data_IF_821703552671
#
_entry.id   IF_821703552671
#
_cell.length_a   1.000
_cell.length_b   1.000
_cell.length_c   1.000
_cell.angle_alpha   90.00
_cell.angle_beta   90.00
_cell.angle_gamma   90.00
#
_symmetry.space_group_name_H-M   'P 1'
#
loop_
_entity.id
_entity.type
_entity.pdbx_description
1 polymer ?
#
# COMPACT_ATOMS: atom_id res chain seq x y z
N UNK A 1 9.22 24.53 22.15
CA UNK A 1 8.44 24.83 21.47
C UNK A 1 7.48 23.23 21.31
N UNK A 2 6.44 23.26 21.82
CA UNK A 2 5.95 21.88 21.71
C UNK A 2 5.35 21.65 20.46
N UNK A 3 5.80 21.49 19.68
CA UNK A 3 5.21 20.91 18.00
C UNK A 3 4.51 19.96 18.22
N UNK A 4 4.12 19.07 18.78
CA UNK A 4 3.22 18.18 18.50
C UNK A 4 2.19 18.13 19.64
N UNK A 5 1.94 19.37 20.45
CA UNK A 5 1.14 20.02 21.14
C UNK A 5 -0.13 20.98 20.76
N UNK A 6 -0.28 21.89 19.43
CA UNK A 6 -1.02 22.53 19.34
C UNK A 6 -1.98 21.53 18.42
N UNK A 7 -3.41 21.43 18.48
CA UNK A 7 -4.28 20.82 16.96
C UNK A 7 -3.70 21.43 15.69
N UNK A 8 -3.05 20.81 15.41
CA UNK A 8 -2.25 20.69 14.03
C UNK A 8 -3.43 20.58 12.87
N UNK A 9 -4.12 21.57 12.19
CA UNK A 9 -4.98 21.35 11.11
C UNK A 9 -4.09 20.27 10.02
N UNK A 10 -3.69 19.29 10.29
CA UNK A 10 -3.46 18.28 9.63
C UNK A 10 -3.79 18.46 7.78
N UNK A 11 -5.59 18.26 7.92
CA UNK A 11 -6.12 18.24 7.09
C UNK A 11 -6.18 19.77 6.13
N UNK A 12 -5.90 20.85 6.94
CA UNK A 12 -5.50 22.14 5.77
C UNK A 12 -3.99 22.01 4.82
N UNK A 13 -3.37 21.38 5.74
CA UNK A 13 -1.67 21.23 6.09
C UNK A 13 -1.12 20.18 4.72
N UNK A 14 -2.09 19.30 4.87
CA UNK A 14 -2.00 18.19 3.53
C UNK A 14 -2.61 18.32 2.39
N UNK A 15 -3.46 19.50 2.72
CA UNK A 15 -4.43 19.52 1.68
C UNK A 15 -3.24 19.53 0.27
N UNK A 16 -2.47 20.21 -0.36
CA UNK A 16 -1.92 20.02 -1.37
C UNK A 16 -1.03 18.67 -2.11
N UNK A 17 -0.76 17.87 -1.21
CA UNK A 17 -0.50 16.48 -1.94
C UNK A 17 -1.92 15.98 -1.96
N UNK A 18 -3.23 15.81 -0.98
CA UNK A 18 -4.60 15.26 -1.28
C UNK A 18 -5.14 15.67 -2.46
N UNK A 19 -4.65 16.96 -2.81
CA UNK A 19 -5.17 17.54 -4.34
C UNK A 19 -4.48 16.97 -5.25
N UNK A 20 -3.09 16.56 -5.34
CA UNK A 20 -2.36 16.84 -6.34
C UNK A 20 -3.06 14.94 -6.70
N UNK A 21 -2.60 14.02 -5.45
CA UNK A 21 -2.88 12.15 -5.44
C UNK A 21 -4.04 11.75 -5.11
N UNK A 22 -5.11 12.60 -4.68
CA UNK A 22 -6.60 11.83 -4.55
C UNK A 22 -7.00 11.07 -5.63
N UNK A 23 -7.44 9.95 -5.61
CA UNK A 23 -7.96 9.24 -6.33
C UNK A 23 -6.96 8.35 -7.70
N UNK A 24 -5.78 8.63 -7.46
CA UNK A 24 -4.92 8.42 -8.38
C UNK A 24 -4.72 6.73 -7.44
N UNK A 25 -4.76 6.13 -8.73
CA UNK A 25 -5.02 4.09 -8.67
C UNK A 25 -3.26 4.01 -8.01
N UNK A 26 -3.37 2.56 -7.31
CA UNK A 26 -2.05 2.18 -7.29
C UNK A 26 -1.45 1.97 -8.69
N UNK A 27 0.31 1.60 -8.31
CA UNK A 27 0.38 1.11 -9.46
C UNK A 27 0.31 0.07 -9.58
N UNK A 28 -0.10 -0.74 -9.15
CA UNK A 28 -0.15 -2.12 -9.72
C UNK A 28 -1.51 -2.04 -10.70
N UNK A 29 -1.08 -2.86 -11.77
CA UNK A 29 -2.36 -2.80 -13.00
C UNK A 29 -3.16 -3.94 -12.93
N UNK A 30 -4.06 -3.64 -12.24
CA UNK A 30 -5.21 -4.93 -12.19
C UNK A 30 -6.56 -4.71 -12.50
N UNK A 31 -7.25 -5.58 -13.28
CA UNK A 31 -8.35 -5.13 -13.41
C UNK A 31 -9.75 -5.65 -12.69
N UNK A 32 -9.88 -6.19 -12.07
CA UNK A 32 -10.48 -6.95 -10.68
C UNK A 32 -9.57 -7.03 -9.33
N UNK A 33 -10.65 -7.50 -8.42
CA UNK A 33 -10.72 -7.78 -6.92
C UNK A 33 -9.95 -8.94 -6.59
N UNK A 34 -10.25 -9.89 -7.69
CA UNK A 34 -9.52 -11.16 -7.36
C UNK A 34 -7.34 -10.83 -8.21
N UNK A 35 -7.15 -9.81 -9.47
CA UNK A 35 -6.06 -9.91 -9.95
C UNK A 35 -4.96 -8.67 -8.52
N UNK A 36 -6.21 -7.84 -8.35
CA UNK A 36 -5.76 -7.01 -6.58
C UNK A 36 -4.95 -7.86 -5.71
N UNK A 37 -5.50 -8.62 -5.28
CA UNK A 37 -5.54 -9.97 -4.57
C UNK A 37 -4.40 -10.28 -4.35
N UNK A 38 -4.25 -10.91 -5.86
CA UNK A 38 -3.09 -11.76 -6.08
C UNK A 38 -1.85 -10.93 -6.49
N UNK A 39 -2.02 -9.57 -7.09
CA UNK A 39 -0.83 -8.53 -6.94
C UNK A 39 -0.41 -7.95 -6.12
N UNK A 40 -0.94 -7.61 -4.71
CA UNK A 40 -0.69 -7.48 -3.52
C UNK A 40 0.19 -7.95 -3.28
N UNK A 41 -0.08 -9.49 -2.78
CA UNK A 41 0.66 -10.66 -2.50
C UNK A 41 1.85 -10.53 -3.27
N UNK A 42 1.34 -10.88 -4.30
CA UNK A 42 3.18 -10.99 -5.16
C UNK A 42 4.19 -9.89 -5.04
N UNK A 43 3.14 -8.34 -4.54
CA UNK A 43 4.45 -7.37 -4.73
C UNK A 43 5.18 -7.33 -3.11
N UNK A 44 4.55 -8.34 -2.37
CA UNK A 44 5.24 -8.15 -1.17
C UNK A 44 6.84 -8.06 -1.28
N UNK A 45 7.83 -7.31 -1.07
CA UNK A 45 9.50 -7.12 -1.45
C UNK A 45 9.84 -7.40 -2.54
N UNK A 46 8.81 -6.92 -3.23
CA UNK A 46 8.98 -6.81 -4.98
C UNK A 46 8.82 -5.76 -5.92
N UNK A 47 9.39 -5.41 -6.76
CA UNK A 47 8.79 -4.23 -7.28
C UNK A 47 7.55 -4.41 -8.16
N UNK A 48 6.58 -3.28 -8.10
CA UNK A 48 5.04 -3.28 -8.85
C UNK A 48 5.16 -3.64 -10.41
N UNK A 49 6.60 -2.82 -10.79
CA UNK A 49 6.88 -3.02 -12.47
C UNK A 49 7.12 -4.57 -12.62
N UNK A 50 7.76 -5.18 -11.80
CA UNK A 50 8.05 -6.73 -12.24
C UNK A 50 6.84 -7.77 -12.28
N UNK A 51 5.58 -7.29 -11.09
CA UNK A 51 4.75 -7.71 -11.09
C UNK A 51 3.80 -6.97 -12.11
N UNK A 52 3.49 -6.43 -12.54
CA UNK A 52 3.19 -5.64 -13.62
C UNK A 52 3.63 -6.19 -14.89
N UNK A 53 4.71 -6.73 -15.33
CA UNK A 53 4.90 -7.51 -16.12
C UNK A 53 5.30 -8.98 -16.13
N UNK A 54 4.63 -9.42 -15.08
CA UNK A 54 4.04 -10.86 -14.69
C UNK A 54 2.83 -10.65 -15.25
N UNK A 55 1.77 -10.12 -14.25
CA UNK A 55 0.81 -10.19 -14.57
C UNK A 55 -0.28 -10.83 -15.58
N UNK A 56 -0.03 -10.07 -16.87
CA UNK A 56 -0.71 -10.53 -18.00
C UNK A 56 -1.18 -12.04 -18.31
N UNK A 57 0.04 -12.64 -18.44
CA UNK A 57 0.67 -14.43 -18.66
C UNK A 57 0.27 -15.03 -17.72
N UNK A 58 -0.19 -14.59 -16.48
CA UNK A 58 -0.64 -15.36 -14.77
C UNK A 58 -1.90 -15.58 -15.36
N UNK A 59 -2.97 -13.88 -15.39
CA UNK A 59 -4.37 -14.06 -15.24
C UNK A 59 -5.15 -14.51 -17.20
N UNK A 60 -3.57 -14.27 -17.64
CA UNK A 60 -4.31 -15.55 -19.27
C UNK A 60 -4.32 -16.71 -18.62
N UNK A 61 -3.14 -17.51 -18.12
CA UNK A 61 -3.84 -18.64 -17.71
C UNK A 61 -5.09 -18.95 -16.19
N UNK A 62 -4.67 -18.44 -15.42
CA UNK A 62 -5.45 -18.12 -14.48
C UNK A 62 -6.11 -17.21 -14.20
N UNK A 63 -7.68 -17.08 -14.63
CA UNK A 63 -8.51 -15.64 -14.87
C UNK A 63 -9.24 -15.39 -14.00
N UNK A 64 -9.34 -16.31 -12.89
CA UNK A 64 -10.16 -16.47 -11.82
C UNK A 64 -9.71 -16.87 -10.99
N UNK A 65 -9.98 -16.77 -9.58
CA UNK A 65 -9.90 -17.83 -8.16
C UNK A 65 -10.54 -19.43 -8.22
N UNK A 66 -11.31 -19.83 -9.38
CA UNK A 66 -11.47 -20.95 -9.39
C UNK A 66 -11.14 -21.80 -10.48
N UNK A 67 -10.56 -20.75 -10.95
CA UNK A 67 -9.62 -21.65 -12.02
C UNK A 67 -8.26 -21.84 -11.12
N UNK A 68 -7.67 -20.81 -10.28
CA UNK A 68 -6.35 -21.05 -9.38
C UNK A 68 -6.55 -21.91 -8.49
N UNK A 69 -7.47 -22.75 -8.00
CA UNK A 69 -7.96 -23.44 -6.89
C UNK A 69 -8.03 -24.48 -7.32
N UNK A 70 -8.04 -25.35 -8.52
CA UNK A 70 -7.86 -26.24 -9.24
C UNK A 70 -6.50 -26.19 -9.54
N UNK A 71 -5.78 -25.76 -9.85
CA UNK A 71 -4.05 -26.14 -9.69
C UNK A 71 -3.45 -26.09 -8.56
N UNK A 72 -2.30 -27.31 -9.45
CA UNK A 72 -1.30 -27.46 -8.03
C UNK A 72 0.19 -26.77 -8.26
N UNK A 73 0.51 -26.83 -7.23
CA UNK A 73 2.20 -25.82 -7.07
C UNK A 73 2.75 -26.37 -8.34
N UNK A 74 3.57 -27.12 -9.00
CA UNK A 74 4.08 -27.44 -10.10
C UNK A 74 3.59 -26.63 -11.33
N UNK A 75 2.38 -26.62 -11.59
CA UNK A 75 1.33 -25.96 -12.86
C UNK A 75 1.84 -24.39 -12.33
N UNK A 76 1.11 -24.29 -11.22
CA UNK A 76 1.53 -22.19 -10.91
C UNK A 76 2.75 -21.83 -11.07
N UNK A 77 3.93 -22.58 -10.14
CA UNK A 77 5.41 -21.73 -9.84
C UNK A 77 5.69 -21.11 -11.55
N UNK A 78 5.75 -21.94 -12.71
CA UNK A 78 6.25 -21.33 -13.92
C UNK A 78 5.89 -19.97 -14.17
N UNK A 79 4.78 -19.55 -13.74
CA UNK A 79 3.81 -18.25 -13.91
C UNK A 79 4.27 -17.38 -12.87
N UNK A 80 5.28 -17.56 -11.47
CA UNK A 80 5.55 -16.66 -10.78
C UNK A 80 7.13 -16.92 -10.12
N UNK A 81 8.06 -17.78 -10.83
CA UNK A 81 9.52 -17.83 -10.61
C UNK A 81 9.89 -16.79 -10.19
N UNK A 82 10.33 -15.46 -11.14
CA UNK A 82 10.79 -14.20 -11.31
C UNK A 82 9.83 -13.70 -9.94
N UNK A 83 8.96 -13.76 -9.41
CA UNK A 83 8.77 -13.27 -8.19
C UNK A 83 9.29 -13.45 -6.93
N UNK A 84 9.96 -12.39 -6.13
CA UNK A 84 11.00 -12.44 -5.10
C UNK A 84 10.15 -13.46 -4.04
N UNK A 85 10.62 -14.59 -3.54
CA UNK A 85 9.90 -15.52 -2.54
C UNK A 85 8.68 -16.28 -2.74
N UNK A 86 8.55 -16.68 -4.24
CA UNK A 86 7.64 -17.50 -4.89
C UNK A 86 7.31 -18.70 -4.30
N UNK A 87 8.26 -19.29 -4.00
CA UNK A 87 7.73 -20.61 -3.34
C UNK A 87 6.71 -20.81 -2.36
N UNK A 88 7.45 -19.61 -1.49
CA UNK A 88 5.98 -19.21 -0.19
C UNK A 88 4.71 -18.33 -0.59
N UNK A 89 5.17 -17.39 -1.86
CA UNK A 89 3.51 -17.16 -2.38
C UNK A 89 2.77 -17.66 -3.19
N UNK A 90 3.20 -19.13 -3.70
CA UNK A 90 2.45 -19.85 -4.48
C UNK A 90 1.55 -20.83 -3.54
N UNK A 91 2.46 -20.95 -2.21
CA UNK A 91 1.35 -21.96 -1.67
C UNK A 91 0.45 -21.02 -0.57
N UNK A 92 0.50 -19.48 -0.75
CA UNK A 92 -0.41 -18.56 0.26
C UNK A 92 -1.43 -18.59 -0.94
N UNK A 93 -0.99 -18.59 -2.36
CA UNK A 93 -2.02 -17.84 -2.97
C UNK A 93 -2.97 -19.28 -4.00
N UNK A 94 -2.63 -20.34 -3.60
CA UNK A 94 -3.22 -21.69 -3.93
C UNK A 94 -4.04 -22.16 -2.81
N UNK A 95 -3.74 -21.43 -1.46
CA UNK A 95 -4.10 -22.12 -0.16
C UNK A 95 -5.43 -21.29 -0.43
N UNK A 96 -5.50 -19.75 -0.48
CA UNK A 96 -6.50 -19.17 -0.65
C UNK A 96 -7.54 -18.75 -1.27
N UNK A 97 -7.53 -19.59 -2.98
CA UNK A 97 -8.15 -20.20 -3.74
C UNK A 97 -8.75 -21.27 -3.37
N UNK A 98 -8.05 -22.09 -2.89
CA UNK A 98 -8.79 -23.34 -2.46
C UNK A 98 -9.80 -23.18 -1.31
N UNK A 99 -9.36 -21.92 -0.66
CA UNK A 99 -10.40 -21.18 0.44
C UNK A 99 -11.41 -20.67 -0.06
N UNK A 100 -11.51 -19.65 -0.67
CA UNK A 100 -12.02 -18.90 -1.47
C UNK A 100 -12.85 -19.24 -2.60
N UNK A 101 -12.63 -19.80 -3.38
CA UNK A 101 -12.80 -20.35 -4.39
C UNK A 101 -14.27 -19.40 -5.79
N UNK A 102 -14.00 -18.28 -5.35
CA UNK A 102 -14.94 -17.72 -5.79
C UNK A 102 -14.66 -15.71 -6.10
N UNK A 103 -14.40 -15.18 -7.11
CA UNK A 103 -14.39 -13.60 -6.90
C UNK A 103 -14.77 -12.99 -5.64
N UNK A 104 -16.04 -12.93 -6.11
CA UNK A 104 -16.69 -12.06 -5.50
C UNK A 104 -16.91 -12.49 -3.75
N UNK A 105 -16.15 -14.07 -3.42
CA UNK A 105 -16.56 -14.36 -2.35
C UNK A 105 -14.86 -13.72 -1.10
N UNK A 106 -14.13 -12.86 -2.01
CA UNK A 106 -12.98 -12.19 -1.76
C UNK A 106 -13.64 -11.35 -0.18
N UNK A 107 -13.26 -11.34 0.71
CA UNK A 107 -13.33 -10.32 2.38
C UNK A 107 -12.66 -8.92 1.89
N UNK A 108 -13.84 -8.28 2.17
CA UNK A 108 -13.67 -6.61 2.04
C UNK A 108 -13.06 -5.84 3.36
N UNK A 109 -13.02 -6.52 4.56
CA UNK A 109 -12.83 -5.91 5.48
C UNK A 109 -11.31 -6.38 6.20
N UNK A 110 -10.81 -5.67 7.25
CA UNK A 110 -9.23 -5.56 7.46
C UNK A 110 -9.19 -6.76 8.29
N UNK A 111 -10.19 -7.59 9.39
CA UNK A 111 -10.09 -8.74 10.32
C UNK A 111 -9.81 -9.84 9.19
N UNK A 112 -10.68 -10.25 8.70
CA UNK A 112 -10.83 -11.05 7.46
C UNK A 112 -9.74 -11.30 6.41
N UNK A 113 -9.36 -9.83 6.05
CA UNK A 113 -8.17 -9.92 5.05
C UNK A 113 -6.86 -10.12 5.93
N UNK A 114 -6.73 -9.57 7.09
CA UNK A 114 -5.57 -10.24 7.53
C UNK A 114 -5.65 -11.35 7.91
N UNK A 115 -6.50 -12.02 7.99
CA UNK A 115 -6.39 -13.76 7.92
C UNK A 115 -5.70 -14.27 6.65
N UNK A 116 -5.65 -14.08 5.77
CA UNK A 116 -5.42 -14.46 4.50
C UNK A 116 -3.82 -14.09 5.10
N UNK A 117 -3.04 -15.91 4.51
CA UNK A 117 -1.64 -15.56 4.29
C UNK A 117 -1.13 -14.21 3.61
N UNK A 118 -0.22 -14.14 3.92
CA UNK A 118 0.50 -13.22 2.55
C UNK A 118 -0.07 -11.72 3.08
N UNK A 119 -1.56 -11.63 3.47
CA UNK A 119 -2.06 -10.25 3.59
C UNK A 119 -2.02 -9.96 5.16
N UNK A 120 -0.77 -8.75 5.23
CA UNK A 120 -0.79 -7.82 6.81
C UNK A 120 -1.49 -6.64 5.96
N UNK A 121 -1.62 -5.80 7.68
CA UNK A 121 -2.46 -4.42 7.52
C UNK A 121 -2.19 -3.56 6.36
N UNK A 122 -0.60 -3.42 6.27
CA UNK A 122 -0.51 -2.69 4.72
C UNK A 122 -1.39 -3.14 3.74
N UNK A 123 -1.41 -4.36 3.07
CA UNK A 123 -2.09 -4.94 2.05
C UNK A 123 -3.58 -4.87 2.40
N UNK A 124 -3.80 -5.15 3.50
CA UNK A 124 -5.30 -5.02 3.64
C UNK A 124 -6.10 -3.88 3.52
N UNK A 125 -5.12 -2.52 4.07
CA UNK A 125 -5.57 -1.18 3.61
C UNK A 125 -5.20 -0.74 2.01
N UNK A 126 -4.59 -1.15 1.14
CA UNK A 126 -4.26 -1.66 0.15
C UNK A 126 -5.68 -1.65 -0.81
N UNK A 127 -5.96 -3.02 -0.37
CA UNK A 127 -6.79 -3.75 -1.27
C UNK A 127 -8.39 -3.00 -1.05
N UNK A 128 -8.56 -2.41 0.74
CA UNK A 128 -9.78 -2.13 1.30
C UNK A 128 -9.98 -0.35 0.38
N UNK A 129 -8.71 0.33 0.32
CA UNK A 129 -8.77 1.49 -0.54
C UNK A 129 -9.21 0.98 -2.17
N UNK A 130 -8.77 0.44 -3.04
CA UNK A 130 -8.56 0.29 -3.89
C UNK A 130 -10.11 -0.78 -4.67
N UNK A 131 -10.54 -0.88 -3.71
CA UNK A 131 -11.86 -1.94 -3.77
C UNK A 131 -13.47 -0.42 -3.35
N UNK A 132 -12.61 0.55 -3.02
CA UNK A 132 -13.64 1.67 -2.55
C UNK A 132 -14.51 1.41 -1.30
N UNK A 133 -13.80 0.68 -0.04
CA UNK A 133 -14.32 0.34 1.35
C UNK A 133 -14.17 1.33 1.98
N UNK A 134 -14.67 1.54 3.18
CA UNK A 134 -14.30 2.76 4.26
C UNK A 134 -12.58 2.19 4.41
N UNK A 135 -11.78 3.36 5.39
CA UNK A 135 -10.81 2.97 5.22
C UNK A 135 -10.60 2.54 6.90
N UNK A 136 -10.38 1.49 7.48
CA UNK A 136 -10.21 1.08 8.16
C UNK A 136 -8.73 1.06 9.31
N UNK A 137 -7.60 1.90 8.23
CA UNK A 137 -6.38 2.43 9.13
C UNK A 137 -5.84 2.97 7.47
N UNK A 138 -4.35 3.00 7.83
CA UNK A 138 -3.68 4.46 6.82
C UNK A 138 -2.39 3.58 6.07
N UNK A 139 -2.54 3.20 4.82
CA UNK A 139 -1.48 2.71 3.97
C UNK A 139 -0.18 3.43 4.54
N UNK A 140 0.86 2.69 5.15
CA UNK A 140 2.41 2.86 5.97
C UNK A 140 2.77 1.33 4.91
N UNK A 141 3.43 2.41 4.02
CA UNK A 141 4.57 1.61 2.96
C UNK A 141 5.92 1.69 3.29
N UNK A 142 7.40 1.83 2.72
CA UNK A 142 8.46 1.88 3.17
C UNK A 142 9.01 3.80 2.89
N UNK A 143 7.78 4.35 2.28
CA UNK A 143 7.66 5.58 1.31
C UNK A 143 7.07 6.47 2.45
N UNK A 144 5.97 6.08 2.78
CA UNK A 144 5.40 6.77 4.17
C UNK A 144 6.07 6.41 5.91
N UNK A 145 6.76 5.16 5.74
CA UNK A 145 7.63 5.38 7.05
C UNK A 145 8.67 6.28 6.67
N UNK A 146 9.40 6.47 5.67
CA UNK A 146 10.69 7.64 5.42
C UNK A 146 9.88 9.16 5.51
N UNK A 147 8.66 9.43 4.93
CA UNK A 147 8.40 10.46 4.28
C UNK A 147 7.56 11.42 5.90
N UNK A 148 6.79 10.42 6.63
CA UNK A 148 6.11 11.10 7.36
C UNK A 148 6.57 11.62 8.73
N UNK A 149 7.43 11.15 9.01
CA UNK A 149 8.50 11.47 9.70
C UNK A 149 9.10 12.89 9.54
N UNK A 150 9.91 12.92 7.77
CA UNK A 150 10.39 14.03 7.48
C UNK A 150 9.20 15.54 7.07
N UNK A 151 8.07 15.03 7.27
CA UNK A 151 7.00 15.95 7.29
C UNK A 151 6.87 16.64 8.46
N UNK A 152 6.94 15.96 9.65
CA UNK A 152 6.99 15.93 11.01
C UNK A 152 5.12 15.73 11.91
N UNK A 153 4.69 15.16 10.70
CA UNK A 153 3.48 14.43 11.35
C UNK A 153 3.09 13.17 12.47
N UNK A 154 4.65 12.35 12.31
CA UNK A 154 4.62 11.26 13.85
C UNK A 154 6.22 11.46 14.01
N UNK A 155 6.69 10.78 14.60
CA UNK A 155 8.25 10.73 14.82
C UNK A 155 8.70 9.09 14.09
N UNK A 156 10.43 8.89 13.85
CA UNK A 156 10.90 8.12 13.58
C UNK A 156 10.25 7.02 14.48
N UNK A 157 10.18 5.96 13.24
CA UNK A 157 9.36 4.44 13.70
C UNK A 157 10.04 3.29 12.17
N UNK A 158 10.78 2.33 12.22
CA UNK A 158 11.00 1.32 11.21
C UNK A 158 9.91 0.87 10.99
N UNK A 159 8.68 0.06 11.56
CA UNK A 159 7.65 -0.77 11.93
C UNK A 159 6.41 0.27 11.36
N UNK A 160 5.91 -0.78 9.88
CA UNK A 160 4.55 0.24 9.50
C UNK A 160 3.42 -0.15 10.06
N UNK A 161 2.99 -1.01 10.79
CA UNK A 161 1.99 -0.82 12.07
C UNK A 161 2.24 0.08 12.74
N UNK A 162 3.54 0.16 13.68
CA UNK A 162 3.31 1.51 14.22
C UNK A 162 3.23 2.81 13.51
N UNK A 163 3.74 3.03 12.39
CA UNK A 163 3.38 4.03 11.81
C UNK A 163 1.83 4.25 10.94
N UNK A 164 1.42 3.43 10.70
CA UNK A 164 -0.20 3.62 10.52
C UNK A 164 -0.76 3.59 12.12
N UNK A 165 -0.05 3.30 13.10
CA UNK A 165 -1.37 3.63 14.29
C UNK A 165 -0.97 5.33 15.15
N UNK A 166 0.61 5.46 14.72
CA UNK A 166 0.61 7.01 15.47
C UNK A 166 -0.15 7.69 13.87
N UNK A 167 -0.08 7.30 12.82
CA UNK A 167 -0.93 8.36 11.84
C UNK A 167 -1.77 8.89 12.04
N UNK A 168 -3.01 7.10 12.44
CA UNK A 168 -4.48 7.26 13.24
C UNK A 168 -4.49 8.22 14.50
N UNK A 169 -3.62 7.87 15.06
CA UNK A 169 -3.97 8.79 16.03
C UNK A 169 -3.86 10.42 15.93
N UNK A 170 -3.24 11.30 15.29
CA UNK A 170 -2.98 12.56 14.86
C UNK A 170 -3.57 12.79 13.83
N UNK A 171 -3.68 12.21 12.56
CA UNK A 171 -4.69 12.43 11.39
C UNK A 171 -6.22 12.57 11.67
N UNK A 172 -6.71 13.14 11.15
CA UNK A 172 -8.52 13.20 11.22
C UNK A 172 -8.75 11.88 10.11
N UNK A 173 -9.69 10.93 10.45
CA UNK A 173 -10.28 9.72 9.71
C UNK A 173 -10.96 9.97 8.48
N UNK A 174 -11.35 11.16 8.03
CA UNK A 174 -11.54 11.39 7.17
C UNK A 174 -10.87 11.35 5.83
N UNK A 175 -9.53 11.73 6.13
CA UNK A 175 -8.56 11.58 5.30
C UNK A 175 -7.60 10.28 5.04
N UNK A 176 -7.78 9.13 5.62
CA UNK A 176 -7.42 8.39 6.03
C UNK A 176 -7.23 7.29 4.73
N UNK A 177 -8.16 6.80 3.57
CA UNK A 177 -8.35 6.59 2.69
C UNK A 177 -7.02 6.66 1.74
N UNK A 178 -7.05 8.20 1.62
CA UNK A 178 -6.45 8.63 0.09
C UNK A 178 -4.47 9.26 0.80
N UNK A 179 -4.60 9.49 2.38
CA UNK A 179 -3.54 10.10 2.25
C UNK A 179 -1.97 9.44 3.04
N UNK A 180 -2.05 7.61 2.91
CA UNK A 180 -0.95 6.80 3.24
C UNK A 180 -0.53 6.81 1.21
N UNK A 181 -1.48 6.94 0.36
CA UNK A 181 -1.11 6.76 -0.59
C UNK A 181 -0.72 8.05 -1.57
N UNK A 182 -1.03 9.47 -0.80
CA UNK A 182 -0.77 10.44 -1.53
C UNK A 182 0.98 11.09 -0.96
N UNK A 183 1.14 10.45 0.50
CA UNK A 183 2.65 10.24 0.99
C UNK A 183 3.55 9.18 0.28
N UNK A 184 2.61 8.21 0.06
CA UNK A 184 3.66 7.03 -0.92
C UNK A 184 4.21 7.88 -2.57
N UNK A 185 3.53 8.50 -2.69
CA UNK A 185 3.43 8.87 -4.14
C UNK A 185 4.45 10.10 -3.68
N UNK A 186 4.32 10.94 -3.22
CA UNK A 186 5.44 12.02 -2.95
C UNK A 186 6.52 11.36 -2.57
N UNK A 187 7.23 10.41 -1.54
CA UNK A 187 7.75 9.93 -1.02
C UNK A 187 8.30 8.92 -2.68
N UNK A 188 7.46 8.57 -3.55
CA UNK A 188 8.51 8.06 -4.71
C UNK A 188 8.82 9.19 -6.02
N UNK A 189 8.49 10.14 -5.75
CA UNK A 189 8.56 11.06 -7.43
C UNK A 189 9.26 12.80 -6.67
N UNK A 190 9.25 12.63 -5.56
CA UNK A 190 9.88 14.30 -5.06
C UNK A 190 10.77 13.60 -3.84
N UNK A 191 10.33 13.42 -2.49
CA UNK A 191 10.62 12.68 -1.04
C UNK A 191 11.26 11.60 -0.89
N UNK A 192 11.95 11.48 -2.25
CA UNK A 192 13.57 10.21 -2.50
C UNK A 192 14.52 10.37 -1.54
N UNK A 193 15.10 8.93 -1.29
CA UNK A 193 16.79 9.03 -0.10
C UNK A 193 17.32 10.74 -0.17
N UNK A 194 17.58 10.61 -0.97
CA UNK A 194 17.94 12.24 -1.17
C UNK A 194 16.81 13.18 -2.49
N UNK A 195 16.09 14.14 -1.85
CA UNK A 195 14.77 14.71 -1.99
C UNK A 195 15.28 15.75 -2.63
N UNK A 196 13.83 16.38 -3.38
CA UNK A 196 14.13 17.64 -4.47
C UNK A 196 12.99 18.50 -3.60
N UNK A 197 13.85 18.93 -2.23
CA UNK A 197 13.04 19.63 -1.41
C UNK A 197 12.55 20.81 -1.72
N UNK A 198 13.38 21.43 -2.41
CA UNK A 198 13.31 22.76 -3.58
C UNK A 198 12.16 22.95 -4.72
N UNK A 199 11.43 21.62 -4.69
CA UNK A 199 10.40 21.05 -5.70
C UNK A 199 9.27 20.76 -5.11
N UNK A 200 9.21 20.53 -3.71
CA UNK A 200 8.55 20.08 -2.54
C UNK A 200 6.78 20.49 -2.68
N UNK A 201 6.01 20.54 -2.90
CA UNK A 201 4.58 21.41 -2.82
C UNK A 201 4.17 21.38 -0.75
N UNK A 202 5.19 20.69 -0.16
CA UNK A 202 5.05 21.01 1.06
C UNK A 202 5.89 21.38 1.73
N UNK A 203 6.88 21.64 1.02
CA UNK A 203 8.65 22.37 1.34
C UNK A 203 8.09 23.27 2.78
N UNK A 204 7.34 24.60 2.77
CA UNK A 204 6.17 25.60 3.44
C UNK A 204 6.12 24.67 5.09
N UNK A 205 5.88 23.63 4.76
CA UNK A 205 5.29 23.12 5.98
C UNK A 205 6.37 21.95 6.83
N UNK A 206 7.28 21.54 6.05
CA UNK A 206 8.26 20.34 6.22
C UNK A 206 9.08 20.44 7.04
N UNK A 207 8.90 19.98 8.38
CA UNK A 207 10.11 19.78 9.16
C UNK A 207 11.38 19.30 8.60
N UNK A 208 11.55 18.64 7.95
CA UNK A 208 13.04 18.16 7.40
C UNK A 208 13.64 19.28 6.44
N UNK A 209 12.74 20.18 5.15
CA UNK A 209 13.05 21.48 5.04
C UNK A 209 13.51 21.92 5.94
N UNK A 210 12.98 22.72 7.01
CA UNK A 210 13.24 23.99 8.04
C UNK A 210 14.29 23.91 8.39
N UNK A 211 14.60 22.18 9.11
CA UNK A 211 16.07 21.81 9.58
C UNK A 211 17.20 21.36 9.42
N UNK A 212 17.27 20.54 8.19
CA UNK A 212 18.54 19.85 7.53
C UNK A 212 18.86 20.87 5.64
N UNK A 213 17.62 22.02 5.28
CA UNK A 213 17.93 21.89 4.16
C UNK A 213 18.29 23.46 4.14
N UNK A 214 16.91 24.24 4.74
CA UNK A 214 16.85 25.73 4.67
C UNK A 214 17.85 26.68 5.14
#
# INVERSE_FOLDING_TARGET
>A
MDLFGETSDWEIKLKPILDKYKGKTHPLEYQNTYQLLVMVILSAQDSDANINKIAPVLFEKFPTLSSLSKTDFETFIPYISKVRNFGTKANWLLEIAKTIQNDDDIPLNMKELTALKGVGRKSANVILRETGKPAEGIIADLHVIRVAPRIGIIKEAKDGNKVEKDLMQVLPKNIWSEIGMAISFLGRETCRPKPKCEECILADICFYYSTEVA
#
